data_IF_362031692449
#
_entry.id   IF_362031692449
#
_cell.length_a   1.000
_cell.length_b   1.000
_cell.length_c   1.000
_cell.angle_alpha   90.00
_cell.angle_beta   90.00
_cell.angle_gamma   90.00
#
_symmetry.space_group_name_H-M   'P 1'
#
loop_
_entity.id
_entity.type
_entity.pdbx_description
1 polymer ?
#
# COMPACT_ATOMS: atom_id res chain seq x y z
N UNK A 1 -22.77 -5.19 -12.29
CA UNK A 1 -23.29 -4.22 -11.75
C UNK A 1 -22.99 -3.76 -10.29
N UNK A 2 -21.79 -2.74 -9.99
CA UNK A 2 -21.28 -2.18 -8.64
C UNK A 2 -22.67 -1.86 -7.69
N UNK A 3 -22.72 -2.38 -6.36
CA UNK A 3 -23.59 -2.59 -5.61
C UNK A 3 -23.03 -1.29 -4.99
N UNK A 4 -23.92 0.24 -4.84
CA UNK A 4 -23.00 1.28 -3.97
C UNK A 4 -23.24 0.44 -2.26
N UNK A 5 -22.27 0.75 -2.21
CA UNK A 5 -22.22 0.75 -0.84
C UNK A 5 -22.95 1.83 -0.02
N UNK A 6 -23.57 1.73 1.19
CA UNK A 6 -23.75 2.91 1.99
C UNK A 6 -22.99 4.15 2.45
N UNK A 7 -22.37 4.72 1.76
CA UNK A 7 -21.44 6.04 2.14
C UNK A 7 -21.87 6.99 2.77
N UNK A 8 -20.90 7.79 3.66
CA UNK A 8 -20.70 8.92 4.16
C UNK A 8 -21.21 9.87 2.94
N UNK A 9 -21.77 11.02 3.49
CA UNK A 9 -22.09 11.74 2.93
C UNK A 9 -20.89 12.52 2.36
N UNK A 10 -20.42 13.75 1.34
CA UNK A 10 -19.11 14.17 1.19
C UNK A 10 -18.78 14.87 2.37
N UNK A 11 -19.56 15.58 2.89
CA UNK A 11 -19.78 16.84 4.24
C UNK A 11 -18.91 16.04 5.74
N UNK A 12 -19.59 14.74 5.60
CA UNK A 12 -19.62 13.89 6.58
C UNK A 12 -18.01 13.23 6.44
N UNK A 13 -17.65 12.97 5.11
CA UNK A 13 -16.01 12.48 4.99
C UNK A 13 -15.21 13.40 5.40
N UNK A 14 -15.30 14.90 4.27
CA UNK A 14 -14.61 15.96 5.10
C UNK A 14 -14.54 16.32 6.28
N UNK A 15 -15.74 16.32 7.15
CA UNK A 15 -15.55 16.16 8.46
C UNK A 15 -15.07 15.44 9.02
N UNK A 16 -14.74 13.76 8.83
CA UNK A 16 -13.95 12.94 9.99
C UNK A 16 -12.67 13.06 8.89
N UNK A 17 -12.20 13.26 8.04
CA UNK A 17 -10.84 13.95 7.37
C UNK A 17 -10.14 14.62 8.38
N UNK A 18 -11.23 16.13 8.89
CA UNK A 18 -10.93 16.93 9.34
C UNK A 18 -10.45 16.96 10.94
N UNK A 19 -10.86 15.93 11.12
CA UNK A 19 -11.02 15.20 12.70
C UNK A 19 -10.23 14.53 12.99
N UNK A 20 -9.77 13.45 11.95
CA UNK A 20 -8.50 12.88 11.94
C UNK A 20 -7.38 13.45 11.64
N UNK A 21 -7.31 14.43 11.13
CA UNK A 21 -5.64 15.39 10.96
C UNK A 21 -5.36 14.43 9.71
N UNK A 22 -6.23 14.16 8.68
CA UNK A 22 -5.39 13.08 7.30
C UNK A 22 -5.80 14.15 6.34
N UNK A 23 -4.69 14.86 6.44
CA UNK A 23 -4.48 16.04 5.35
C UNK A 23 -3.06 15.30 4.08
N UNK A 24 -2.74 15.23 3.03
CA UNK A 24 -2.20 15.32 2.12
C UNK A 24 -0.79 15.95 2.45
N UNK A 25 0.43 15.29 2.17
CA UNK A 25 1.65 16.45 2.77
C UNK A 25 1.77 17.37 1.76
N UNK A 26 0.85 17.58 0.46
CA UNK A 26 0.92 18.74 -0.40
C UNK A 26 1.64 18.16 -1.75
N UNK A 27 3.01 17.43 -1.61
CA UNK A 27 3.58 16.96 -2.47
C UNK A 27 3.14 15.65 -3.58
N UNK A 28 3.47 15.76 -5.01
CA UNK A 28 2.63 15.18 -6.44
C UNK A 28 3.67 13.57 -5.43
N UNK A 29 2.93 12.66 -5.75
CA UNK A 29 3.24 11.32 -5.49
C UNK A 29 3.16 10.66 -6.66
N UNK A 30 4.53 10.22 -7.38
CA UNK A 30 4.90 9.49 -8.85
C UNK A 30 5.17 7.99 -8.19
N UNK A 31 4.46 7.13 -8.80
CA UNK A 31 5.28 5.57 -8.97
C UNK A 31 6.46 5.58 -9.58
N UNK A 32 7.43 5.14 -8.97
CA UNK A 32 8.91 5.11 -9.58
C UNK A 32 8.36 3.90 -10.90
N UNK A 33 9.01 4.16 -11.84
CA UNK A 33 9.49 3.73 -13.20
C UNK A 33 9.73 2.31 -13.20
N UNK A 34 11.13 2.18 -12.37
CA UNK A 34 11.32 1.08 -12.32
C UNK A 34 10.34 -0.41 -11.64
N UNK A 35 9.95 0.25 -10.51
CA UNK A 35 8.75 -0.09 -9.99
C UNK A 35 7.22 -1.04 -11.07
N UNK A 36 6.80 -0.03 -11.71
CA UNK A 36 6.38 -0.30 -12.74
C UNK A 36 7.07 -1.18 -13.53
N UNK A 37 7.70 -1.32 -14.44
CA UNK A 37 8.60 -2.17 -15.21
C UNK A 37 8.60 -3.36 -14.15
N UNK A 38 9.61 -3.98 -13.17
CA UNK A 38 8.93 -5.02 -12.51
C UNK A 38 7.48 -5.59 -12.36
N UNK A 39 6.63 -4.77 -11.95
CA UNK A 39 5.37 -4.97 -12.03
C UNK A 39 4.70 -5.98 -13.34
N UNK A 40 5.10 -5.52 -14.52
CA UNK A 40 4.97 -6.28 -15.57
C UNK A 40 5.17 -7.22 -15.96
N UNK A 41 6.65 -7.74 -15.04
CA UNK A 41 7.45 -9.12 -15.60
C UNK A 41 7.22 -9.91 -13.73
N UNK A 42 7.44 -9.44 -12.93
CA UNK A 42 7.80 -10.33 -11.78
C UNK A 42 6.40 -11.09 -11.46
N UNK A 43 4.53 -10.64 -11.33
CA UNK A 43 3.61 -11.14 -11.08
C UNK A 43 3.24 -12.19 -11.90
N UNK A 44 3.50 -13.00 -12.95
CA UNK A 44 3.07 -14.14 -13.74
C UNK A 44 4.37 -15.40 -13.48
N UNK A 45 5.88 -14.25 -13.29
CA UNK A 45 6.81 -15.57 -13.23
C UNK A 45 6.34 -16.13 -11.47
N UNK A 46 6.59 -14.89 -10.66
CA UNK A 46 5.41 -15.76 -8.87
C UNK A 46 4.88 -16.30 -9.39
N UNK A 47 3.87 -16.55 -9.88
CA UNK A 47 3.02 -17.04 -10.32
C UNK A 47 2.78 -18.56 -10.69
N UNK A 48 4.24 -18.73 -11.78
CA UNK A 48 4.40 -20.36 -12.05
C UNK A 48 5.79 -20.44 -11.14
N UNK A 49 6.16 -20.44 -10.36
CA UNK A 49 6.98 -20.97 -9.37
C UNK A 49 6.47 -21.51 -7.85
N UNK A 50 5.45 -20.44 -7.47
CA UNK A 50 4.92 -20.89 -6.26
C UNK A 50 3.52 -21.59 -6.73
N UNK A 51 3.19 -22.03 -5.49
CA UNK A 51 1.84 -22.34 -4.68
C UNK A 51 0.66 -22.01 -4.40
N UNK A 52 1.15 -19.90 -4.94
CA UNK A 52 0.05 -19.30 -4.04
C UNK A 52 -1.16 -18.93 -4.97
N UNK A 53 -2.53 -19.59 -4.21
CA UNK A 53 -3.24 -19.27 -4.82
C UNK A 53 -4.07 -17.70 -4.86
N UNK A 54 -3.86 -17.22 -6.16
CA UNK A 54 -4.78 -15.44 -5.68
C UNK A 54 -6.38 -16.38 -6.21
N UNK A 55 -7.59 -15.36 -5.14
CA UNK A 55 -8.79 -15.41 -6.03
C UNK A 55 -10.05 -13.94 -5.46
N UNK A 56 -10.44 -13.72 -6.33
CA UNK A 56 -11.24 -12.50 -6.50
C UNK A 56 -10.29 -11.32 -7.19
N UNK A 57 -8.97 -11.03 -7.87
CA UNK A 57 -8.49 -9.95 -8.70
C UNK A 57 -8.86 -9.66 -9.10
N UNK A 58 -10.31 -9.79 -10.00
CA UNK A 58 -11.17 -9.03 -10.48
C UNK A 58 -11.80 -8.33 -9.55
N UNK A 59 -11.69 -8.18 -8.16
CA UNK A 59 -12.28 -7.02 -7.40
C UNK A 59 -10.96 -5.97 -7.45
N UNK A 60 -9.70 -5.97 -7.92
CA UNK A 60 -9.08 -5.06 -7.66
C UNK A 60 -9.38 -4.23 -8.65
N UNK A 61 -9.83 -2.91 -8.64
CA UNK A 61 -9.28 -1.77 -9.60
C UNK A 61 -8.25 -1.93 -10.29
N UNK A 62 -8.80 -1.70 -11.95
CA UNK A 62 -7.70 -1.61 -12.45
C UNK A 62 -7.05 -0.15 -12.86
N UNK A 63 -7.43 0.88 -12.23
CA UNK A 63 -7.16 2.21 -12.14
C UNK A 63 -7.89 2.70 -10.99
N UNK A 64 -7.35 3.90 -10.91
CA UNK A 64 -7.95 4.79 -9.55
C UNK A 64 -7.07 4.54 -8.11
N UNK A 65 -7.77 4.93 -7.53
CA UNK A 65 -7.26 4.82 -5.66
C UNK A 65 -7.69 3.40 -4.84
N UNK A 66 -6.93 3.00 -4.64
CA UNK A 66 -7.55 1.85 -3.50
C UNK A 66 -6.83 1.32 -2.52
N UNK A 67 -7.34 0.86 -1.24
CA UNK A 67 -6.86 0.31 -0.32
C UNK A 67 -6.96 -1.34 -0.17
N UNK A 68 -5.65 -2.04 -0.06
CA UNK A 68 -6.23 -3.08 -0.23
C UNK A 68 -5.46 -3.57 1.61
N UNK A 69 -6.43 -3.86 2.25
CA UNK A 69 -5.96 -4.35 3.85
C UNK A 69 -6.06 -5.95 3.95
N UNK A 70 -5.08 -6.16 4.95
CA UNK A 70 -5.02 -7.65 5.21
C UNK A 70 -4.28 -8.14 6.44
N UNK A 71 -4.49 -8.75 6.76
CA UNK A 71 -3.41 -10.06 7.95
C UNK A 71 -2.26 -9.48 7.73
N UNK A 72 -1.56 -9.93 8.92
CA UNK A 72 0.39 -9.83 8.67
C UNK A 72 0.90 -10.74 9.21
N UNK A 73 0.82 -12.38 8.92
CA UNK A 73 1.73 -13.70 9.28
C UNK A 73 2.79 -13.84 9.43
N UNK A 74 3.62 -12.91 8.08
CA UNK A 74 4.62 -13.35 7.42
C UNK A 74 5.26 -12.00 6.95
N UNK A 75 7.13 -11.89 6.89
CA UNK A 75 7.54 -10.86 6.36
C UNK A 75 7.41 -10.80 4.86
N UNK A 76 6.70 -11.84 4.16
CA UNK A 76 6.44 -12.10 2.57
C UNK A 76 5.42 -11.55 2.48
N UNK A 77 4.25 -11.47 3.07
CA UNK A 77 3.26 -11.11 2.89
C UNK A 77 2.68 -10.04 1.77
N UNK A 78 3.86 -9.08 1.97
CA UNK A 78 3.29 -7.76 1.34
C UNK A 78 3.54 -7.79 -0.48
N UNK A 79 4.89 -8.87 -0.16
CA UNK A 79 5.28 -9.18 -1.53
C UNK A 79 4.31 -10.24 -2.12
N UNK A 80 3.38 -10.86 -1.87
CA UNK A 80 2.50 -12.14 -2.15
C UNK A 80 1.55 -11.18 -2.59
N UNK A 81 1.35 -10.17 -1.52
CA UNK A 81 -0.23 -8.77 -1.92
C UNK A 81 0.44 -7.95 -3.18
N UNK A 82 1.23 -7.30 -3.39
CA UNK A 82 1.63 -7.22 -4.34
C UNK A 82 1.54 -7.57 -5.44
N UNK A 83 2.09 -8.86 -5.60
CA UNK A 83 2.23 -10.04 -6.36
C UNK A 83 0.66 -10.64 -7.09
N UNK A 84 -0.24 -10.30 -6.22
CA UNK A 84 -1.53 -10.49 -6.66
C UNK A 84 -2.16 -9.19 -7.03
N UNK A 85 -1.93 -8.26 -6.94
CA UNK A 85 -2.63 -6.99 -7.24
C UNK A 85 -2.41 -6.42 -9.00
N UNK A 86 -1.27 -6.91 -9.57
CA UNK A 86 -0.90 -6.59 -10.56
C UNK A 86 -0.70 -5.27 -10.78
N UNK A 87 -0.91 -4.00 -9.96
CA UNK A 87 -0.30 -2.99 -9.95
C UNK A 87 0.84 -2.72 -8.60
N UNK A 88 1.36 -1.72 -8.65
CA UNK A 88 2.22 -1.16 -7.71
C UNK A 88 1.10 -1.01 -6.29
N UNK A 89 1.82 -1.81 -5.51
CA UNK A 89 1.27 -1.16 -4.12
C UNK A 89 2.08 -0.77 -3.33
N UNK A 90 1.92 0.34 -2.52
CA UNK A 90 2.76 1.27 -1.65
C UNK A 90 2.29 0.70 -0.27
N UNK A 91 3.25 0.56 0.86
CA UNK A 91 2.80 0.13 2.10
C UNK A 91 3.54 0.82 3.45
N UNK A 92 3.26 1.70 4.28
CA UNK A 92 3.94 2.06 5.03
C UNK A 92 5.10 0.88 6.00
N UNK A 93 6.38 1.17 5.57
CA UNK A 93 7.62 0.42 6.06
C UNK A 93 8.41 0.62 7.15
N UNK A 94 8.80 -0.22 8.01
CA UNK A 94 9.35 0.74 8.90
C UNK A 94 11.32 1.29 8.80
N UNK A 95 11.39 2.57 9.80
CA UNK A 95 12.09 3.07 8.92
C UNK A 95 14.11 2.34 9.30
N UNK A 96 13.63 0.80 10.35
CA UNK A 96 15.02 -0.05 10.30
C UNK A 96 15.06 -0.60 8.73
N UNK A 97 13.90 -0.32 7.80
CA UNK A 97 14.39 -0.89 5.98
C UNK A 97 15.36 0.25 5.47
N UNK A 98 14.98 1.41 6.01
CA UNK A 98 16.07 2.40 5.29
C UNK A 98 17.76 2.63 5.72
N UNK A 99 18.03 1.70 7.19
CA UNK A 99 19.26 2.03 7.66
C UNK A 99 20.23 1.55 7.17
N UNK A 100 19.50 0.34 6.44
CA UNK A 100 20.05 -0.70 5.50
C UNK A 100 20.44 -0.41 3.68
N UNK A 101 21.49 0.46 3.15
CA UNK A 101 21.57 0.61 2.11
C UNK A 101 21.21 -0.41 0.67
N UNK A 102 21.45 -1.63 1.08
CA UNK A 102 20.77 -2.28 -0.08
C UNK A 102 19.30 -2.37 0.15
N UNK A 103 18.43 -2.32 1.60
CA UNK A 103 16.94 -2.33 1.48
C UNK A 103 16.27 -0.93 1.31
N UNK A 104 16.90 -0.30 1.52
CA UNK A 104 16.79 1.55 1.47
C UNK A 104 16.36 1.65 0.02
N UNK A 105 17.90 1.49 -0.89
CA UNK A 105 17.22 1.09 -2.58
C UNK A 105 16.20 0.47 -2.49
N UNK A 106 15.97 -0.63 -1.97
CA UNK A 106 14.30 -1.39 -2.48
C UNK A 106 13.38 -0.66 -2.44
N UNK A 107 12.84 0.02 -0.66
CA UNK A 107 11.92 0.81 -0.58
C UNK A 107 11.74 1.93 -0.98
N UNK A 108 13.13 2.83 -1.78
CA UNK A 108 12.90 3.83 -2.35
C UNK A 108 12.69 3.31 -4.15
N UNK A 109 13.10 2.79 -4.24
CA UNK A 109 13.04 2.28 -5.75
C UNK A 109 11.71 1.58 -6.09
N UNK A 110 10.90 1.29 -5.12
CA UNK A 110 9.22 0.71 -4.94
C UNK A 110 8.57 1.50 -4.64
N UNK A 111 8.82 2.55 -4.10
CA UNK A 111 7.70 3.96 -3.88
C UNK A 111 7.19 3.43 -2.31
N UNK A 112 8.10 2.91 -1.13
CA UNK A 112 7.44 2.40 -0.14
C UNK A 112 7.77 4.20 0.81
N UNK A 113 6.65 3.70 1.23
CA UNK A 113 6.85 5.00 2.66
C UNK A 113 7.22 4.67 3.98
N UNK A 114 8.49 5.37 3.83
CA UNK A 114 8.67 5.59 5.58
C UNK A 114 7.57 5.54 6.77
N UNK A 115 8.56 4.95 7.60
CA UNK A 115 7.29 5.18 9.20
C UNK A 115 8.74 5.25 9.89
N UNK A 116 8.65 6.51 10.89
CA UNK A 116 9.72 6.71 11.94
C UNK A 116 8.14 6.87 13.16
N UNK A 117 9.01 5.83 13.99
CA UNK A 117 8.36 5.74 15.44
C UNK A 117 7.89 6.74 16.45
N UNK A 118 9.08 7.26 16.34
CA UNK A 118 9.91 8.47 17.70
C UNK A 118 9.15 9.87 17.06
N UNK A 119 8.99 10.06 15.56
CA UNK A 119 8.10 10.88 15.17
C UNK A 119 6.42 10.80 15.45
N UNK A 120 5.81 9.46 15.07
CA UNK A 120 4.70 9.11 14.74
C UNK A 120 4.04 9.19 13.55
N UNK A 121 2.95 8.60 13.29
CA UNK A 121 2.42 8.00 12.05
C UNK A 121 1.79 9.04 11.02
N UNK A 122 1.88 10.82 11.67
CA UNK A 122 1.58 11.22 10.92
C UNK A 122 1.99 11.66 9.45
N UNK A 123 3.73 12.20 9.30
CA UNK A 123 3.78 12.19 8.06
C UNK A 123 3.71 10.96 6.83
N UNK A 124 3.46 9.47 7.77
CA UNK A 124 3.46 8.51 6.82
C UNK A 124 2.15 8.69 6.36
N UNK A 125 1.14 9.15 6.93
CA UNK A 125 -0.25 8.81 6.64
C UNK A 125 -0.44 9.92 6.22
N UNK A 126 0.11 11.28 5.91
CA UNK A 126 -0.10 12.38 5.05
C UNK A 126 0.23 11.84 3.53
N UNK A 127 1.48 10.88 3.31
CA UNK A 127 2.29 10.75 2.36
C UNK A 127 1.76 9.35 1.93
N UNK A 128 0.26 9.28 2.56
CA UNK A 128 -0.26 7.50 2.09
C UNK A 128 -1.39 8.22 1.49
N UNK A 129 -1.48 9.26 1.99
CA UNK A 129 -2.81 10.36 1.49
C UNK A 129 -2.34 10.67 -0.14
N UNK A 130 -0.93 11.19 -0.31
CA UNK A 130 -0.96 11.64 -1.62
C UNK A 130 -1.06 10.51 -2.12
N UNK A 131 -0.63 9.09 -2.23
CA UNK A 131 -0.67 7.78 -3.14
C UNK A 131 -1.87 8.14 -3.26
N UNK A 132 -2.95 7.70 -2.76
CA UNK A 132 -4.18 7.37 -3.04
C UNK A 132 -4.48 8.84 -4.09
N UNK A 133 -4.38 10.07 -3.71
CA UNK A 133 -4.61 11.01 -4.75
C UNK A 133 -4.13 11.66 -5.89
N UNK A 134 -2.55 10.61 -6.14
CA UNK A 134 -2.34 9.95 -7.46
C UNK A 134 -2.71 9.43 -8.29
N UNK A 135 -3.99 8.50 -7.35
CA UNK A 135 -4.51 7.19 -7.82
C UNK A 135 -3.92 5.99 -7.92
N UNK A 136 -2.86 6.05 -6.91
CA UNK A 136 -2.37 5.09 -6.62
C UNK A 136 -2.95 3.57 -5.42
N UNK A 137 -2.11 2.38 -5.72
CA UNK A 137 -2.96 1.58 -4.40
C UNK A 137 -1.74 1.64 -3.08
N UNK A 138 -2.59 1.55 -1.65
CA UNK A 138 -2.36 1.69 -0.42
C UNK A 138 -2.11 0.15 -0.17
N UNK A 139 -1.54 -0.24 0.32
CA UNK A 139 -1.24 -1.35 1.21
C UNK A 139 -1.25 -1.32 2.96
N UNK A 140 -2.02 -1.88 3.75
CA UNK A 140 -2.58 -1.78 4.90
C UNK A 140 -2.47 -3.02 5.26
N UNK A 141 -1.99 -3.35 6.97
CA UNK A 141 -1.98 -4.21 7.84
C UNK A 141 -2.70 -3.65 8.63
N UNK A 142 -3.48 -4.32 9.11
CA UNK A 142 -3.78 -3.03 10.51
C UNK A 142 -3.94 -3.32 11.64
N UNK A 143 -3.45 -5.08 11.96
CA UNK A 143 -2.96 -4.96 13.14
C UNK A 143 -1.56 -4.44 13.52
N UNK A 144 -1.27 -3.74 12.85
CA UNK A 144 0.01 -3.10 13.42
C UNK A 144 1.43 -3.75 13.89
N UNK A 145 1.86 -5.13 13.72
CA UNK A 145 2.43 -6.03 14.06
C UNK A 145 2.17 -7.01 13.65
N UNK A 146 3.16 -8.41 13.32
CA UNK A 146 2.72 -9.57 13.06
C UNK A 146 2.05 -10.73 14.13
N UNK A 147 1.17 -11.16 13.41
CA UNK A 147 0.09 -12.10 14.58
C UNK A 147 0.96 -13.20 14.47
N UNK A 148 0.70 -13.23 16.13
CA UNK A 148 1.73 -13.85 17.01
C UNK A 148 0.80 -15.85 16.90
N UNK A 149 -0.18 -15.69 16.54
CA UNK A 149 -0.70 -17.49 16.40
C UNK A 149 -0.96 -17.97 15.38
N UNK A 150 -0.44 -18.97 14.78
CA UNK A 150 -0.56 -19.45 14.08
C UNK A 150 -0.82 -21.08 14.67
#
# INVERSE_FOLDING_TARGET
>A
MARAMAGLSSESLVRVSKLVGLEGTGEKFRTPLFYKAIMSVAPPLVRSISNVRYVGLDRIPSSGPAILAGNHTSHIDPIVKIMGARRPVHYLAKAEHFDDPKMSKLMTSTGQIETERDIGAAGALARAVDVLGSGGLMGIFPEGTRSRRS
#
